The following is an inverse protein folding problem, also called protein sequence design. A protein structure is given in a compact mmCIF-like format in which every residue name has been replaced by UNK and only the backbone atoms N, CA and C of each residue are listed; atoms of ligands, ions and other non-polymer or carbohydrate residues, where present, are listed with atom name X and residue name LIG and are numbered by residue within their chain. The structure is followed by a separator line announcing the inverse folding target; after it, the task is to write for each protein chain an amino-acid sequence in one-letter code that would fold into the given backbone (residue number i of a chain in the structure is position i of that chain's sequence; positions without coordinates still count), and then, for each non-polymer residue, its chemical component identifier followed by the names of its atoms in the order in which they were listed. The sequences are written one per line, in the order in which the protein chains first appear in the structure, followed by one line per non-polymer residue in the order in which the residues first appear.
data_IF_947007908034
#
_entry.id   IF_947007908034
#
_cell.length_a   1.000
_cell.length_b   1.000
_cell.length_c   1.000
_cell.angle_alpha   90.00
_cell.angle_beta   90.00
_cell.angle_gamma   90.00
#
_symmetry.space_group_name_H-M   'P 1'
#
loop_
_entity.id
_entity.type
_entity.pdbx_description
1 polymer ?
#
# COMPACT_ATOMS: atom_id res chain seq x y z
N UNK A 1 39.70 -9.34 65.22
CA UNK A 1 39.76 -8.91 63.64
C UNK A 1 39.68 -10.00 62.75
N UNK A 2 38.85 -9.57 61.73
CA UNK A 2 38.93 -9.41 60.26
C UNK A 2 37.57 -10.16 59.62
N UNK A 3 36.97 -9.25 58.56
CA UNK A 3 35.56 -9.36 57.96
C UNK A 3 34.51 -10.51 57.91
N UNK A 4 33.82 -10.47 57.61
CA UNK A 4 32.52 -11.50 56.92
C UNK A 4 32.60 -11.67 55.18
N UNK A 5 32.11 -12.66 55.14
CA UNK A 5 31.74 -13.07 53.62
C UNK A 5 30.80 -12.16 52.99
N UNK A 6 31.34 -11.46 51.77
CA UNK A 6 30.08 -11.21 50.96
C UNK A 6 30.69 -11.89 49.76
N UNK A 7 30.28 -12.83 48.89
CA UNK A 7 30.24 -13.61 47.69
C UNK A 7 29.00 -12.89 47.04
N UNK A 8 28.05 -11.96 47.39
CA UNK A 8 27.12 -11.78 46.63
C UNK A 8 26.79 -10.38 46.32
N UNK A 9 27.39 -9.79 44.94
CA UNK A 9 26.98 -9.14 43.88
C UNK A 9 28.07 -9.24 42.84
N UNK A 10 28.03 -10.19 41.77
CA UNK A 10 29.03 -10.11 40.98
C UNK A 10 27.83 -9.70 39.53
N UNK A 11 27.82 -8.96 39.14
CA UNK A 11 26.85 -8.78 37.50
C UNK A 11 27.11 -9.99 36.99
N UNK A 12 26.83 -11.08 36.69
CA UNK A 12 26.29 -12.30 35.57
C UNK A 12 26.82 -10.68 34.25
N UNK A 13 27.74 -10.89 33.58
CA UNK A 13 28.30 -10.58 32.23
C UNK A 13 27.65 -11.55 31.64
N UNK A 14 26.65 -10.96 30.90
CA UNK A 14 25.38 -12.08 30.03
C UNK A 14 26.61 -11.78 28.57
N UNK A 15 26.78 -12.95 28.48
CA UNK A 15 27.74 -13.41 27.09
C UNK A 15 27.05 -12.31 26.14
N UNK A 16 27.84 -11.61 25.50
CA UNK A 16 27.88 -10.21 24.47
C UNK A 16 27.31 -11.12 23.11
N UNK A 17 27.88 -12.54 22.87
CA UNK A 17 26.85 -13.43 22.04
C UNK A 17 25.36 -13.35 22.55
N UNK A 18 24.59 -13.42 23.24
CA UNK A 18 23.34 -13.40 23.55
C UNK A 18 22.78 -12.02 23.60
N UNK A 19 23.44 -11.26 24.44
CA UNK A 19 23.09 -9.85 24.07
C UNK A 19 23.16 -9.40 22.53
N UNK A 20 23.94 -9.77 21.70
CA UNK A 20 24.09 -9.41 20.55
C UNK A 20 22.97 -10.40 19.38
N UNK A 21 22.55 -11.21 20.03
CA UNK A 21 21.50 -12.46 19.09
C UNK A 21 20.16 -11.71 19.53
N UNK A 22 20.12 -11.25 20.53
CA UNK A 22 18.84 -10.52 21.08
C UNK A 22 18.30 -9.31 20.14
N UNK A 23 19.51 -8.46 20.02
CA UNK A 23 19.49 -7.83 19.43
C UNK A 23 18.91 -7.81 18.15
N UNK A 24 19.47 -8.63 17.11
CA UNK A 24 19.43 -9.45 16.03
C UNK A 24 17.95 -9.72 15.35
N UNK A 25 17.71 -10.27 16.71
CA UNK A 25 16.65 -11.33 16.48
C UNK A 25 15.46 -10.12 16.81
N UNK A 26 15.18 -8.88 17.58
CA UNK A 26 14.69 -8.01 17.62
C UNK A 26 14.34 -7.01 16.21
N UNK A 27 16.07 -6.73 15.73
CA UNK A 27 15.45 -6.37 14.17
C UNK A 27 15.76 -7.34 12.85
N UNK A 28 15.35 -8.73 12.83
CA UNK A 28 14.57 -9.09 12.35
C UNK A 28 13.49 -8.96 12.05
N UNK A 29 12.70 -9.37 13.50
CA UNK A 29 11.23 -8.95 13.71
C UNK A 29 10.74 -7.89 13.41
N UNK A 30 11.62 -6.95 13.20
CA UNK A 30 10.53 -5.54 13.09
C UNK A 30 10.91 -5.56 11.47
N UNK A 31 12.02 -6.15 10.78
CA UNK A 31 12.22 -5.94 9.45
C UNK A 31 11.28 -6.35 8.69
N UNK A 32 10.72 -7.45 9.61
CA UNK A 32 9.56 -8.41 8.57
C UNK A 32 8.15 -8.02 8.83
N UNK A 33 8.22 -7.18 9.65
CA UNK A 33 6.77 -6.52 9.91
C UNK A 33 6.67 -5.13 8.90
N UNK A 34 7.69 -4.78 8.82
CA UNK A 34 7.75 -3.07 8.14
C UNK A 34 8.42 -3.55 6.71
N UNK A 35 8.83 -4.64 6.27
CA UNK A 35 8.84 -5.31 4.85
C UNK A 35 7.62 -5.63 4.57
N UNK A 36 7.08 -6.12 5.19
CA UNK A 36 5.32 -6.38 4.75
C UNK A 36 4.04 -5.63 4.61
N UNK A 37 4.83 -4.04 5.91
CA UNK A 37 3.84 -2.95 5.25
C UNK A 37 4.21 -2.11 3.77
N UNK A 38 5.73 -1.67 3.66
CA UNK A 38 6.15 -1.47 2.86
C UNK A 38 5.66 -1.89 1.49
N UNK A 39 5.58 -3.67 1.27
CA UNK A 39 5.09 -4.48 -0.05
C UNK A 39 3.95 -4.40 -0.18
N UNK A 40 2.77 -4.17 1.10
CA UNK A 40 1.60 -3.79 0.69
C UNK A 40 1.42 -2.09 0.30
N UNK A 41 2.22 -0.94 0.73
CA UNK A 41 1.91 -0.11 0.07
C UNK A 41 2.55 0.11 -1.22
N UNK A 42 3.54 -0.77 -1.55
CA UNK A 42 4.19 -0.42 -2.92
C UNK A 42 2.94 -0.95 -3.66
N UNK A 43 2.22 -2.40 -3.65
CA UNK A 43 1.18 -2.97 -4.24
C UNK A 43 -0.17 -1.81 -4.40
N UNK A 44 -0.64 -1.29 -3.43
CA UNK A 44 -1.82 -0.17 -3.63
C UNK A 44 -1.32 0.89 -4.66
N UNK A 45 -0.04 1.17 -4.09
CA UNK A 45 0.22 2.60 -5.10
C UNK A 45 0.54 2.16 -6.47
N UNK A 46 1.15 0.93 -7.23
CA UNK A 46 0.58 0.18 -8.40
C UNK A 46 -0.42 0.18 -9.09
N UNK A 47 -1.44 -0.43 -8.22
CA UNK A 47 -3.07 -0.66 -8.57
C UNK A 47 -3.53 0.93 -8.74
N UNK A 48 -3.49 1.55 -8.18
CA UNK A 48 -3.79 3.20 -7.81
C UNK A 48 -3.32 3.96 -9.52
N UNK A 49 -2.39 3.96 -9.28
CA UNK A 49 -1.37 3.69 -11.02
C UNK A 49 -2.19 3.14 -12.16
N UNK A 50 -2.85 1.85 -12.24
CA UNK A 50 -2.60 1.07 -12.65
C UNK A 50 -4.52 1.83 -13.77
N UNK A 51 -4.86 1.71 -12.27
CA UNK A 51 -6.68 2.35 -12.47
C UNK A 51 -7.17 3.87 -12.99
N UNK A 52 -6.05 4.77 -12.15
CA UNK A 52 -5.74 6.10 -12.65
C UNK A 52 -5.42 6.17 -14.26
N UNK A 53 -4.57 5.27 -14.90
CA UNK A 53 -4.58 5.44 -16.35
C UNK A 53 -5.45 4.57 -17.02
N UNK A 54 -6.57 3.76 -16.65
CA UNK A 54 -7.39 3.00 -17.24
C UNK A 54 -8.36 4.09 -17.09
N UNK A 55 -8.81 4.94 -15.94
CA UNK A 55 -9.73 5.92 -16.60
C UNK A 55 -9.55 7.41 -17.04
N UNK A 56 -7.95 7.34 -17.71
CA UNK A 56 -7.47 8.11 -18.50
C UNK A 56 -7.90 7.22 -19.75
N UNK A 57 -7.84 6.22 -20.30
CA UNK A 57 -7.98 5.93 -21.53
C UNK A 57 -9.60 5.82 -21.24
N UNK A 58 -10.58 5.35 -20.52
CA UNK A 58 -11.97 5.30 -20.58
C UNK A 58 -12.46 6.87 -20.79
N UNK A 59 -11.99 7.88 -20.34
CA UNK A 59 -12.16 9.20 -20.50
C UNK A 59 -12.08 9.73 -22.43
N UNK A 60 -10.64 9.27 -22.78
CA UNK A 60 -10.48 9.34 -24.07
C UNK A 60 -11.58 8.91 -25.01
N UNK A 61 -11.85 7.61 -24.63
CA UNK A 61 -12.76 6.92 -25.50
C UNK A 61 -13.97 7.15 -25.41
N UNK A 62 -14.76 7.91 -23.92
CA UNK A 62 -15.74 8.50 -24.26
C UNK A 62 -16.11 9.51 -25.06
N UNK A 63 -14.81 10.27 -24.93
CA UNK A 63 -14.64 12.19 -25.60
C UNK A 63 -14.36 11.68 -27.23
N UNK A 64 -13.70 10.45 -27.80
CA UNK A 64 -14.33 10.04 -29.35
C UNK A 64 -15.78 9.48 -29.52
N UNK A 65 -16.52 8.74 -28.48
CA UNK A 65 -17.08 8.37 -28.94
C UNK A 65 -18.52 9.44 -28.95
N UNK A 66 -18.40 10.41 -27.88
CA UNK A 66 -19.47 11.84 -27.79
C UNK A 66 -19.62 11.99 -29.26
N UNK A 67 -18.00 12.78 -29.47
CA UNK A 67 -17.83 13.65 -30.86
C UNK A 67 -18.61 13.04 -31.83
N UNK A 68 -18.75 11.50 -32.22
CA UNK A 68 -19.13 10.88 -33.37
C UNK A 68 -20.98 10.65 -33.33
N UNK A 69 -21.51 10.71 -31.96
CA UNK A 69 -22.47 10.68 -31.85
C UNK A 69 -23.77 12.40 -31.91
N UNK A 70 -22.64 12.90 -31.50
CA UNK A 70 -23.14 14.76 -31.47
C UNK A 70 -22.89 14.98 -33.01
N UNK A 71 -22.04 14.88 -33.47
CA UNK A 71 -22.56 14.40 -35.16
C UNK A 71 -23.46 13.77 -36.03
N UNK A 72 -23.61 12.85 -35.23
CA UNK A 72 -24.94 11.79 -35.90
C UNK A 72 -26.20 12.60 -35.48
N UNK A 73 -26.20 13.29 -34.32
CA UNK A 73 -27.13 14.08 -33.84
C UNK A 73 -27.75 13.28 -32.25
N UNK A 74 -27.33 12.34 -31.76
CA UNK A 74 -27.58 11.23 -30.92
C UNK A 74 -26.75 11.75 -29.56
N UNK A 75 -27.61 12.72 -28.80
CA UNK A 75 -27.19 12.58 -27.53
C UNK A 75 -27.28 11.73 -26.36
N UNK A 76 -28.26 10.71 -26.72
CA UNK A 76 -28.59 10.25 -25.70
C UNK A 76 -27.94 8.01 -26.50
N UNK A 77 -27.08 7.76 -26.32
CA UNK A 77 -27.08 6.38 -26.88
C UNK A 77 -26.18 5.61 -25.62
N UNK A 78 -27.11 4.06 -26.03
CA UNK A 78 -26.16 3.23 -24.62
C UNK A 78 -24.42 2.95 -24.72
N UNK A 79 -23.90 3.25 -25.48
CA UNK A 79 -22.32 3.12 -25.63
C UNK A 79 -22.42 4.04 -24.80
N UNK A 80 -22.45 5.13 -24.44
CA UNK A 80 -22.16 6.29 -23.53
C UNK A 80 -22.57 6.16 -22.15
N UNK A 81 -23.81 6.04 -21.68
CA UNK A 81 -24.41 5.08 -20.69
C UNK A 81 -23.14 3.87 -19.97
N UNK A 82 -22.99 2.82 -20.88
CA UNK A 82 -21.56 1.80 -20.51
C UNK A 82 -20.15 2.92 -20.30
N UNK A 83 -19.84 3.58 -20.93
CA UNK A 83 -18.78 4.19 -20.22
C UNK A 83 -18.80 5.33 -19.37
N UNK A 84 -19.63 5.61 -18.99
CA UNK A 84 -20.10 6.62 -18.19
C UNK A 84 -19.90 5.65 -16.71
N UNK A 85 -21.20 4.29 -16.65
CA UNK A 85 -20.62 3.08 -15.66
C UNK A 85 -19.56 2.80 -15.34
N UNK A 86 -18.50 2.92 -15.78
CA UNK A 86 -17.47 2.28 -15.93
C UNK A 86 -16.56 3.30 -15.76
N UNK A 87 -16.59 4.80 -16.18
CA UNK A 87 -15.99 5.76 -15.49
C UNK A 87 -16.36 5.49 -13.79
N UNK A 88 -17.46 6.05 -13.51
CA UNK A 88 -18.07 5.53 -11.97
C UNK A 88 -17.24 4.44 -10.85
N UNK A 89 -17.48 3.43 -11.32
CA UNK A 89 -16.93 2.13 -11.36
C UNK A 89 -15.03 2.37 -10.70
N UNK A 90 -14.69 2.92 -11.93
CA UNK A 90 -13.43 3.27 -11.83
C UNK A 90 -12.95 4.11 -10.63
N UNK A 91 -13.80 5.98 -10.44
CA UNK A 91 -13.24 6.28 -10.00
C UNK A 91 -13.65 5.59 -8.74
N UNK A 92 -15.06 4.88 -7.96
CA UNK A 92 -15.39 4.55 -6.77
C UNK A 92 -14.06 3.45 -6.19
N UNK A 93 -13.41 2.81 -7.34
CA UNK A 93 -11.85 1.94 -6.91
C UNK A 93 -11.02 2.80 -6.23
N UNK A 94 -10.65 4.13 -7.22
CA UNK A 94 -9.78 4.89 -6.65
C UNK A 94 -9.86 5.64 -5.57
N UNK A 95 -11.18 5.66 -5.12
CA UNK A 95 -11.43 6.79 -4.01
C UNK A 95 -11.21 5.68 -2.75
N UNK A 96 -11.46 4.10 -2.32
CA UNK A 96 -11.92 3.33 -1.55
C UNK A 96 -10.37 3.31 -1.46
N UNK A 97 -9.29 2.82 -2.75
CA UNK A 97 -7.61 3.15 -2.25
C UNK A 97 -7.63 3.98 -1.89
N UNK A 98 -7.84 5.26 -1.78
CA UNK A 98 -6.92 6.84 -1.21
C UNK A 98 -7.51 7.40 -0.10
N UNK A 99 -8.79 6.42 0.54
CA UNK A 99 -9.11 6.73 2.05
C UNK A 99 -8.37 5.68 2.96
N UNK A 100 -7.67 6.45 4.13
CA UNK A 100 -7.10 5.55 4.66
C UNK A 100 -6.92 4.74 5.61
#
# INVERSE_FOLDING_TARGET
MNMPNNEADRPELEPLGDALNRVMRRLVGRSRLELGRAARSSRERLELRQLRRDLDHFWARLGKTSYHLVEAGEIDHPALRKAIARIDELEAKIEALQQP
#
